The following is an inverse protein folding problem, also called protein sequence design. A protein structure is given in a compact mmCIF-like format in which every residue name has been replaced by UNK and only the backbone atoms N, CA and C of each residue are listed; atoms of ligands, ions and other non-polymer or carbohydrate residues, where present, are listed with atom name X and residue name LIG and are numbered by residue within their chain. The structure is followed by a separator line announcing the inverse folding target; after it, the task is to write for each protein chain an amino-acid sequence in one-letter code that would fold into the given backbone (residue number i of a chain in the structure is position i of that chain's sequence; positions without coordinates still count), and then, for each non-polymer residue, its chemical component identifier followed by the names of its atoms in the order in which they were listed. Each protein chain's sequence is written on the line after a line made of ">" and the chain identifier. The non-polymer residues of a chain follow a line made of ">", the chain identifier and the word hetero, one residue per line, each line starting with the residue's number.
data_IF_342011432814
#
_entry.id   IF_342011432814
#
_cell.length_a   1.000
_cell.length_b   1.000
_cell.length_c   1.000
_cell.angle_alpha   90.00
_cell.angle_beta   90.00
_cell.angle_gamma   90.00
#
_symmetry.space_group_name_H-M   'P 1'
#
loop_
_entity.id
_entity.type
_entity.pdbx_description
1 polymer ?
#
# COMPACT_ATOMS: atom_id res chain seq x y z
N UNK A 1 13.22 25.17 -60.40
CA UNK A 1 13.73 24.95 -59.24
C UNK A 1 12.41 24.09 -58.66
N UNK A 2 13.15 23.24 -57.30
CA UNK A 2 12.56 22.01 -57.04
C UNK A 2 12.03 23.10 -55.83
N UNK A 3 10.61 23.26 -55.50
CA UNK A 3 9.88 23.82 -54.30
C UNK A 3 10.42 22.21 -52.95
N UNK A 4 10.84 23.13 -52.15
CA UNK A 4 11.30 22.15 -50.87
C UNK A 4 9.36 22.45 -50.05
N UNK A 5 9.04 20.89 -49.87
CA UNK A 5 7.61 20.57 -49.34
C UNK A 5 8.10 20.93 -47.87
N UNK A 6 7.15 21.82 -47.11
CA UNK A 6 7.41 22.10 -46.06
C UNK A 6 6.58 21.24 -44.98
N UNK A 7 6.63 20.81 -43.65
CA UNK A 7 5.19 20.36 -42.78
C UNK A 7 5.38 21.17 -41.61
N UNK A 8 4.19 21.43 -40.96
CA UNK A 8 4.05 22.12 -39.28
C UNK A 8 4.87 20.95 -38.16
N UNK A 9 5.18 21.45 -37.06
CA UNK A 9 5.67 20.63 -35.96
C UNK A 9 4.68 20.37 -35.19
N UNK A 10 4.32 18.90 -34.82
CA UNK A 10 3.20 18.57 -33.93
C UNK A 10 3.14 19.43 -32.31
N UNK A 11 4.54 19.40 -32.30
CA UNK A 11 4.62 20.04 -30.82
C UNK A 11 4.75 21.37 -30.49
N UNK A 12 5.36 22.32 -31.23
CA UNK A 12 5.65 23.78 -31.49
C UNK A 12 5.31 24.68 -32.50
N UNK A 13 4.40 24.35 -33.83
CA UNK A 13 3.77 24.73 -34.88
C UNK A 13 4.68 25.78 -35.45
N UNK A 14 5.48 25.02 -35.54
CA UNK A 14 7.04 25.84 -36.44
C UNK A 14 6.81 24.98 -37.74
N UNK A 15 7.19 25.65 -38.88
CA UNK A 15 6.96 25.26 -40.34
C UNK A 15 8.73 24.91 -40.36
N UNK A 16 9.07 23.40 -40.72
CA UNK A 16 10.06 22.60 -41.65
C UNK A 16 9.99 21.89 -41.99
N UNK A 17 11.30 21.35 -42.61
CA UNK A 17 11.14 20.63 -44.09
C UNK A 17 10.45 19.22 -44.05
N UNK A 18 9.97 18.61 -44.62
CA UNK A 18 9.20 17.69 -44.73
C UNK A 18 9.86 16.66 -44.28
N UNK A 19 10.68 16.31 -44.56
CA UNK A 19 11.85 15.22 -44.40
C UNK A 19 12.64 15.54 -43.53
N UNK A 20 12.24 16.14 -42.18
CA UNK A 20 12.85 16.58 -41.16
C UNK A 20 12.29 15.27 -40.07
N UNK A 21 13.04 14.60 -39.48
CA UNK A 21 12.52 13.51 -38.51
C UNK A 21 12.60 13.95 -37.02
N UNK A 22 13.10 15.18 -36.79
CA UNK A 22 13.09 15.83 -35.12
C UNK A 22 13.08 17.37 -35.91
N UNK A 23 11.92 18.61 -35.37
CA UNK A 23 12.43 19.64 -35.15
C UNK A 23 13.57 20.21 -34.54
N UNK A 24 13.96 21.09 -35.65
CA UNK A 24 15.36 21.52 -35.49
C UNK A 24 14.65 22.93 -34.29
N UNK A 25 13.79 23.21 -33.84
CA UNK A 25 13.81 24.35 -32.98
C UNK A 25 13.41 23.79 -31.86
N UNK A 26 12.34 22.19 -31.49
CA UNK A 26 12.16 21.86 -30.37
C UNK A 26 12.38 20.64 -29.77
N UNK A 27 13.62 19.78 -30.93
CA UNK A 27 13.85 18.48 -30.66
C UNK A 27 12.94 17.47 -30.71
N UNK A 28 11.10 17.37 -30.85
CA UNK A 28 10.85 16.69 -30.93
C UNK A 28 10.62 15.88 -32.51
N UNK A 29 10.84 14.58 -31.96
CA UNK A 29 10.57 13.60 -33.13
C UNK A 29 9.13 14.04 -34.08
N UNK A 30 9.36 14.05 -35.59
CA UNK A 30 8.35 14.11 -36.58
C UNK A 30 7.50 12.70 -36.87
N UNK A 31 6.23 12.98 -37.31
CA UNK A 31 5.58 11.60 -37.78
C UNK A 31 6.29 11.55 -39.49
N UNK A 32 6.88 11.18 -39.79
CA UNK A 32 7.49 10.95 -41.67
C UNK A 32 5.98 11.30 -42.12
N UNK A 33 5.95 11.94 -43.16
CA UNK A 33 4.85 12.62 -44.28
C UNK A 33 5.66 11.40 -45.13
N UNK A 34 4.94 9.97 -44.99
CA UNK A 34 4.46 8.85 -46.02
C UNK A 34 3.37 9.64 -46.65
N UNK A 35 3.30 10.19 -47.36
CA UNK A 35 2.25 9.94 -48.49
C UNK A 35 1.31 9.20 -48.43
N UNK A 36 1.28 8.17 -48.20
CA UNK A 36 0.47 6.38 -47.79
C UNK A 36 -0.30 6.13 -46.51
N UNK A 37 -0.41 7.28 -45.30
CA UNK A 37 -1.49 6.76 -44.53
C UNK A 37 -2.82 8.02 -44.79
N UNK A 38 -2.62 8.97 -45.53
CA UNK A 38 -3.80 9.83 -46.10
C UNK A 38 -4.96 8.70 -46.50
N UNK A 39 -4.52 8.22 -46.97
CA UNK A 39 -4.92 7.20 -48.00
C UNK A 39 -6.09 6.03 -47.49
N UNK A 40 -5.84 5.83 -46.30
CA UNK A 40 -6.11 4.69 -45.39
C UNK A 40 -8.03 4.75 -45.18
N UNK A 41 -9.01 4.83 -45.71
CA UNK A 41 -10.48 4.82 -45.65
C UNK A 41 -10.97 4.51 -44.98
N UNK A 42 -10.33 3.83 -43.97
CA UNK A 42 -10.85 3.74 -42.34
C UNK A 42 -10.60 4.63 -41.54
N UNK A 43 -9.07 5.12 -41.67
CA UNK A 43 -8.54 6.61 -40.95
C UNK A 43 -9.15 7.64 -41.33
N UNK A 44 -9.68 7.77 -42.53
CA UNK A 44 -10.46 9.31 -43.09
C UNK A 44 -11.72 9.11 -42.66
N UNK A 45 -12.78 7.85 -42.53
CA UNK A 45 -13.74 7.65 -41.77
C UNK A 45 -13.75 8.11 -40.38
N UNK A 46 -12.58 7.71 -39.55
CA UNK A 46 -12.60 7.97 -38.09
C UNK A 46 -12.50 9.79 -37.81
N UNK A 47 -11.33 10.42 -38.61
CA UNK A 47 -11.32 11.69 -38.21
C UNK A 47 -12.85 12.36 -38.88
N UNK A 48 -13.74 12.07 -39.73
CA UNK A 48 -14.10 12.70 -40.38
C UNK A 48 -15.65 12.64 -38.83
N UNK A 49 -15.75 11.32 -38.50
CA UNK A 49 -16.83 10.91 -37.75
C UNK A 49 -16.43 12.25 -36.29
N UNK A 50 -15.24 12.17 -35.91
CA UNK A 50 -15.01 12.65 -34.47
C UNK A 50 -14.49 14.28 -34.94
N UNK A 51 -14.97 14.64 -35.96
CA UNK A 51 -15.33 15.96 -35.84
C UNK A 51 -16.80 16.75 -35.76
N UNK A 52 -17.54 15.34 -35.53
CA UNK A 52 -19.16 15.67 -35.71
C UNK A 52 -19.53 15.68 -34.15
N UNK A 53 -20.34 16.27 -33.60
CA UNK A 53 -20.75 16.64 -32.41
C UNK A 53 -21.28 14.95 -30.86
N UNK A 54 -21.36 14.21 -31.78
CA UNK A 54 -21.70 12.97 -31.37
C UNK A 54 -20.46 12.17 -31.20
N UNK A 55 -19.58 12.05 -32.38
CA UNK A 55 -18.11 11.63 -32.36
C UNK A 55 -17.36 12.28 -31.52
N UNK A 56 -17.24 13.44 -31.21
CA UNK A 56 -16.49 14.34 -29.74
C UNK A 56 -17.08 13.58 -28.08
N UNK A 57 -18.38 13.67 -28.02
CA UNK A 57 -18.93 12.98 -27.11
C UNK A 57 -18.49 11.21 -26.67
N UNK A 58 -18.73 9.97 -27.92
CA UNK A 58 -18.63 8.99 -27.88
C UNK A 58 -17.03 8.90 -27.51
N UNK A 59 -15.95 9.56 -27.81
CA UNK A 59 -14.72 9.86 -27.62
C UNK A 59 -14.63 9.78 -26.37
N UNK A 60 -15.15 10.88 -25.46
CA UNK A 60 -14.87 11.24 -24.08
C UNK A 60 -15.40 10.35 -22.96
N UNK A 61 -16.76 9.34 -23.58
CA UNK A 61 -17.26 8.70 -22.95
C UNK A 61 -16.19 7.57 -23.15
N UNK A 62 -16.02 7.50 -24.13
CA UNK A 62 -14.83 6.20 -23.86
C UNK A 62 -13.89 5.91 -23.19
N UNK A 63 -13.23 7.09 -23.15
CA UNK A 63 -11.85 7.64 -22.67
C UNK A 63 -12.06 7.51 -21.01
N UNK A 64 -13.29 8.36 -20.75
CA UNK A 64 -13.85 8.06 -19.38
C UNK A 64 -14.15 6.75 -19.08
N UNK A 65 -14.67 5.45 -19.91
CA UNK A 65 -14.57 4.50 -19.59
C UNK A 65 -13.52 3.53 -18.82
N UNK A 66 -12.63 4.13 -19.83
CA UNK A 66 -11.38 3.23 -19.38
C UNK A 66 -10.33 4.07 -18.78
N UNK A 67 -10.89 5.36 -17.60
CA UNK A 67 -10.66 5.90 -16.56
C UNK A 67 -11.30 4.56 -15.68
N UNK A 68 -12.49 4.28 -15.79
CA UNK A 68 -12.92 3.94 -14.73
C UNK A 68 -12.57 2.64 -14.72
N UNK A 69 -12.31 1.72 -15.74
CA UNK A 69 -12.13 0.70 -15.48
C UNK A 69 -10.50 0.33 -15.01
N UNK A 70 -9.63 1.56 -15.10
CA UNK A 70 -8.26 1.58 -14.81
C UNK A 70 -8.67 2.03 -13.25
N UNK A 71 -9.47 2.41 -12.71
CA UNK A 71 -9.61 3.16 -11.43
C UNK A 71 -10.38 1.56 -10.91
N UNK A 72 -11.10 1.53 -11.05
CA UNK A 72 -11.46 0.08 -10.37
C UNK A 72 -10.54 -1.27 -10.53
N UNK A 73 -9.70 -1.40 -11.34
CA UNK A 73 -8.98 -2.34 -11.21
C UNK A 73 -7.60 -1.49 -10.10
N UNK A 74 -7.57 -0.58 -10.16
CA UNK A 74 -6.51 0.10 -8.85
C UNK A 74 -7.82 0.15 -7.30
N UNK A 75 -8.03 -1.34 -6.89
CA UNK A 75 -8.27 -1.33 -5.38
C UNK A 75 -7.41 -1.12 -4.58
N UNK A 76 -6.96 0.08 -4.45
CA UNK A 76 -6.12 0.15 -3.54
C UNK A 76 -6.15 0.42 -1.95
N UNK A 77 -6.68 -0.65 -1.49
CA UNK A 77 -7.04 -1.06 -0.10
C UNK A 77 -7.29 -1.81 0.39
N UNK A 78 -6.50 -2.87 0.30
CA UNK A 78 -6.18 -4.17 0.72
C UNK A 78 -4.74 -4.25 1.17
N UNK A 79 -4.12 -3.33 2.06
CA UNK A 79 -2.75 -3.58 2.74
C UNK A 79 -2.33 -4.65 3.22
N UNK A 80 -0.98 -4.70 3.40
CA UNK A 80 -0.36 -6.11 2.80
C UNK A 80 -1.12 -7.15 4.27
N UNK A 81 -1.39 -8.80 3.24
CA UNK A 81 -2.46 -9.79 4.16
C UNK A 81 -1.50 -9.88 5.28
N UNK A 82 -2.65 -10.33 6.50
CA UNK A 82 -2.84 -10.36 8.09
C UNK A 82 -1.37 -11.19 8.17
N UNK A 83 -1.10 -12.42 7.32
CA UNK A 83 -0.09 -13.13 7.01
C UNK A 83 1.58 -12.50 7.19
N UNK A 84 1.66 -11.37 6.50
CA UNK A 84 2.98 -10.18 6.27
C UNK A 84 2.32 -9.55 7.23
N UNK A 85 1.71 -9.03 8.28
CA UNK A 85 1.31 -8.19 9.63
C UNK A 85 1.93 -9.49 10.42
N UNK A 86 1.44 -10.42 10.60
CA UNK A 86 1.90 -11.45 11.84
C UNK A 86 3.34 -11.50 11.63
N UNK A 87 4.06 -11.81 10.60
CA UNK A 87 5.11 -11.99 10.64
C UNK A 87 6.08 -11.04 10.78
N UNK A 88 5.40 -9.53 10.09
CA UNK A 88 6.66 -8.48 10.74
C UNK A 88 6.88 -8.18 12.28
N UNK A 89 5.73 -8.34 12.44
CA UNK A 89 4.89 -8.21 14.38
C UNK A 89 6.38 -9.30 14.97
N UNK A 90 6.57 -10.48 14.37
CA UNK A 90 6.91 -11.46 14.95
C UNK A 90 8.68 -10.83 14.97
N UNK A 91 9.10 -10.35 14.27
CA UNK A 91 9.93 -9.55 14.05
C UNK A 91 10.42 -8.76 14.42
N UNK A 92 9.73 -7.54 14.87
CA UNK A 92 9.85 -6.78 15.93
C UNK A 92 9.64 -6.96 17.03
N UNK A 93 8.53 -7.76 17.56
CA UNK A 93 8.79 -7.63 18.84
C UNK A 93 9.64 -8.74 19.59
N UNK A 94 9.95 -10.08 19.11
CA UNK A 94 10.79 -11.46 19.35
C UNK A 94 11.54 -11.43 18.66
N UNK A 95 12.25 -10.35 17.55
CA UNK A 95 13.58 -10.97 16.41
C UNK A 95 13.69 -11.93 16.15
N UNK A 96 12.16 -12.57 15.80
CA UNK A 96 12.01 -14.34 15.48
C UNK A 96 12.91 -15.40 15.76
N UNK A 97 13.46 -15.14 17.07
CA UNK A 97 14.22 -16.13 18.14
C UNK A 97 13.15 -16.97 18.72
N UNK A 98 13.11 -18.05 18.50
CA UNK A 98 12.69 -19.17 19.04
C UNK A 98 12.78 -19.18 20.26
N UNK A 99 13.47 -18.66 21.42
CA UNK A 99 13.67 -18.83 22.90
C UNK A 99 14.08 -17.04 22.96
N UNK A 100 12.48 -16.97 23.45
CA UNK A 100 12.75 -15.29 24.02
C UNK A 100 12.30 -15.20 25.71
N UNK A 101 12.54 -14.08 26.36
CA UNK A 101 11.98 -13.86 27.52
C UNK A 101 10.72 -14.45 27.51
N UNK A 102 10.30 -14.14 26.86
CA UNK A 102 8.33 -14.64 26.93
C UNK A 102 8.17 -16.23 26.74
N UNK A 103 9.22 -16.77 26.91
CA UNK A 103 9.12 -18.30 26.24
C UNK A 103 9.77 -18.91 24.88
N UNK A 104 9.21 -19.84 24.92
CA UNK A 104 9.61 -20.57 23.42
C UNK A 104 8.58 -20.18 22.21
N UNK A 105 8.76 -19.70 21.01
CA UNK A 105 8.22 -19.27 20.04
C UNK A 105 6.93 -18.98 20.43
N UNK A 106 7.01 -17.86 20.99
CA UNK A 106 5.85 -16.80 21.08
C UNK A 106 4.82 -16.72 20.17
N UNK A 107 3.30 -16.68 19.64
CA UNK A 107 2.47 -16.87 18.64
C UNK A 107 2.04 -15.59 18.22
N UNK A 108 1.97 -14.95 17.08
CA UNK A 108 0.92 -13.57 16.68
C UNK A 108 -0.07 -14.18 15.54
N UNK A 109 -1.13 -13.81 15.94
CA UNK A 109 -2.13 -14.07 14.90
C UNK A 109 -2.79 -12.92 14.37
N UNK A 110 -3.14 -12.67 13.27
CA UNK A 110 -3.81 -11.32 13.41
C UNK A 110 -5.02 -11.42 12.05
N UNK A 111 -5.94 -10.88 13.13
CA UNK A 111 -7.42 -11.33 12.19
C UNK A 111 -8.09 -10.22 12.29
N UNK A 112 -8.94 -10.44 10.91
CA UNK A 112 -9.73 -8.96 10.24
C UNK A 112 -10.76 -8.79 11.72
N UNK A 113 -11.10 -9.49 12.52
CA UNK A 113 -12.31 -9.41 13.04
C UNK A 113 -11.97 -9.40 14.86
N UNK A 114 -11.04 -9.50 15.07
CA UNK A 114 -10.56 -10.02 16.31
C UNK A 114 -8.98 -8.94 16.59
N UNK A 115 -8.66 -8.35 15.37
CA UNK A 115 -7.13 -7.80 15.63
C UNK A 115 -6.18 -8.45 15.74
N UNK A 116 -4.87 -7.78 16.45
CA UNK A 116 -3.91 -8.62 16.56
C UNK A 116 -4.24 -9.53 17.87
N UNK A 117 -3.66 -10.81 18.07
CA UNK A 117 -3.62 -11.67 19.18
C UNK A 117 -1.99 -12.51 19.60
N UNK A 118 -1.72 -12.04 20.52
CA UNK A 118 0.01 -12.48 20.24
C UNK A 118 0.04 -13.01 21.87
N UNK A 119 0.07 -14.37 21.76
CA UNK A 119 0.27 -15.32 22.93
C UNK A 119 1.59 -15.73 23.26
N UNK A 120 2.02 -15.58 24.31
CA UNK A 120 3.17 -15.76 25.54
C UNK A 120 3.52 -16.22 26.79
N UNK A 121 4.37 -17.44 26.74
CA UNK A 121 4.54 -18.20 27.77
C UNK A 121 4.32 -17.31 29.52
N UNK A 122 3.04 -18.01 30.05
CA UNK A 122 3.33 -17.25 31.53
C UNK A 122 4.40 -17.85 32.59
N UNK A 123 5.31 -18.86 32.08
CA UNK A 123 6.42 -18.88 32.66
C UNK A 123 7.52 -18.47 32.27
N UNK A 124 7.22 -17.43 31.02
CA UNK A 124 8.44 -16.87 30.39
C UNK A 124 8.97 -15.96 31.67
N UNK A 125 10.32 -16.31 31.50
CA UNK A 125 11.17 -14.95 32.44
C UNK A 125 10.59 -13.84 32.46
N UNK A 126 10.04 -12.95 31.69
CA UNK A 126 9.34 -11.71 31.62
C UNK A 126 8.77 -11.49 32.88
N UNK A 127 7.37 -12.63 32.53
CA UNK A 127 6.33 -12.69 33.52
C UNK A 127 6.47 -12.97 34.60
N UNK A 128 7.55 -14.00 34.92
CA UNK A 128 8.15 -14.40 36.50
C UNK A 128 8.71 -13.50 36.87
N UNK A 129 9.70 -12.49 36.50
CA UNK A 129 10.17 -11.48 36.82
C UNK A 129 9.23 -10.24 37.29
N UNK A 130 8.52 -10.15 36.57
CA UNK A 130 7.44 -9.16 36.46
C UNK A 130 5.99 -9.83 38.13
N UNK A 131 6.21 -10.90 37.99
CA UNK A 131 5.22 -11.01 39.39
C UNK A 131 6.21 -10.92 40.68
N UNK A 132 7.78 -10.96 40.36
CA UNK A 132 8.94 -10.95 41.19
C UNK A 132 9.01 -9.47 41.82
N UNK A 133 8.04 -8.43 41.02
CA UNK A 133 8.61 -7.00 41.71
C UNK A 133 9.18 -6.25 40.08
N UNK A 134 9.68 -7.27 39.73
CA UNK A 134 11.37 -6.72 38.27
C UNK A 134 10.52 -6.58 36.64
N UNK A 135 9.75 -5.95 36.78
CA UNK A 135 8.87 -5.19 35.46
C UNK A 135 10.16 -4.93 34.36
N UNK A 136 10.98 -4.90 34.57
CA UNK A 136 11.75 -4.01 33.16
C UNK A 136 11.89 -4.79 32.05
N UNK A 137 11.72 -5.92 31.78
CA UNK A 137 11.48 -6.59 30.32
C UNK A 137 10.48 -6.23 30.30
N UNK A 138 9.25 -6.72 31.04
CA UNK A 138 7.57 -6.04 30.60
C UNK A 138 7.10 -4.93 30.33
N UNK A 139 7.75 -3.87 30.80
CA UNK A 139 7.88 -2.31 30.43
C UNK A 139 8.45 -2.37 29.22
N UNK A 140 9.35 -2.33 28.65
CA UNK A 140 10.17 -2.77 27.49
C UNK A 140 9.34 -2.92 26.61
N UNK A 141 8.87 -3.98 26.81
CA UNK A 141 7.45 -4.94 25.64
C UNK A 141 6.68 -4.40 25.73
N UNK A 142 5.63 -3.87 26.50
CA UNK A 142 4.42 -2.70 26.49
C UNK A 142 4.91 -1.55 25.75
N UNK A 143 6.08 -0.62 25.73
CA UNK A 143 6.10 0.16 24.85
C UNK A 143 6.18 0.08 23.46
N UNK A 144 7.05 -1.52 23.05
CA UNK A 144 7.16 -1.68 21.99
C UNK A 144 5.94 -1.71 20.90
N UNK A 145 4.77 -3.09 22.04
CA UNK A 145 3.52 -3.27 21.55
C UNK A 145 3.01 -1.54 21.72
N UNK A 146 3.04 -0.46 22.49
CA UNK A 146 2.32 0.21 22.17
C UNK A 146 2.29 1.29 20.81
N UNK A 147 3.78 1.21 20.35
CA UNK A 147 4.58 2.08 19.29
C UNK A 147 3.73 1.17 18.33
N UNK A 148 3.68 -0.01 17.98
CA UNK A 148 3.39 -0.18 16.90
C UNK A 148 1.87 -0.48 16.88
N UNK A 149 0.66 -0.40 17.88
CA UNK A 149 -0.39 -0.70 17.77
C UNK A 149 -0.31 0.53 17.44
N UNK A 150 0.18 2.02 17.95
CA UNK A 150 -0.29 3.28 17.43
C UNK A 150 0.13 3.49 15.56
N UNK A 151 1.44 3.02 15.49
CA UNK A 151 1.61 2.86 14.12
C UNK A 151 0.50 2.54 12.90
N UNK A 152 -0.50 1.55 13.68
CA UNK A 152 -1.62 0.91 12.68
C UNK A 152 -2.86 2.37 12.78
N UNK A 153 -2.59 2.70 13.63
CA UNK A 153 -4.13 3.80 13.61
C UNK A 153 -4.15 4.03 12.20
N UNK A 154 -3.32 4.66 11.76
CA UNK A 154 -2.87 5.67 10.43
C UNK A 154 -2.58 5.05 8.86
N UNK A 155 -1.93 3.55 8.90
CA UNK A 155 -1.74 2.55 7.93
C UNK A 155 -2.76 1.68 7.39
N UNK A 156 -4.40 1.13 8.11
CA UNK A 156 -4.75 0.76 7.67
C UNK A 156 -6.59 1.15 7.86
N UNK A 157 -7.18 0.88 6.32
CA UNK A 157 -8.79 1.11 7.28
C UNK A 157 -8.85 0.35 7.98
N UNK A 158 -9.20 -0.60 8.14
CA UNK A 158 -9.40 -1.70 9.25
C UNK A 158 -8.66 -0.87 10.98
N UNK A 159 -9.48 -0.40 11.43
CA UNK A 159 -8.90 0.37 12.57
C UNK A 159 -8.63 -1.17 14.08
N UNK A 160 -9.16 -1.97 13.55
CA UNK A 160 -9.38 -3.37 14.46
C UNK A 160 -7.97 -3.90 14.32
N UNK A 161 -6.85 -3.96 13.19
CA UNK A 161 -5.57 -4.29 13.46
C UNK A 161 -4.98 -3.69 14.10
N UNK A 162 -5.33 -1.94 14.31
CA UNK A 162 -4.32 -1.88 15.70
C UNK A 162 -4.70 -1.74 17.14
N UNK A 163 -5.87 -3.14 17.30
CA UNK A 163 -6.33 -3.71 18.85
C UNK A 163 -5.38 -4.95 18.67
N UNK A 164 -4.49 -4.47 20.29
CA UNK A 164 -3.52 -5.71 20.37
C UNK A 164 -3.51 -6.38 21.53
N UNK A 165 -4.19 -7.50 21.78
CA UNK A 165 -4.29 -8.80 22.91
C UNK A 165 -2.99 -9.89 23.29
N UNK A 166 -2.64 -9.59 24.78
CA UNK A 166 -1.46 -10.19 24.43
C UNK A 166 -2.27 -11.50 25.44
N UNK A 167 -2.19 -12.46 25.48
CA UNK A 167 -2.83 -13.67 26.22
C UNK A 167 -1.07 -14.49 26.83
N UNK A 168 -1.90 -14.74 27.81
CA UNK A 168 -0.86 -16.37 27.91
C UNK A 168 -1.28 -17.71 27.46
N UNK A 169 -0.34 -18.25 26.97
CA UNK A 169 -0.33 -19.84 26.02
C UNK A 169 -0.70 -20.87 27.22
N UNK A 170 0.30 -20.88 27.59
CA UNK A 170 0.43 -22.16 29.04
C UNK A 170 0.05 -21.52 30.19
N UNK A 171 -1.07 -22.59 31.01
CA UNK A 171 -2.06 -22.89 32.10
C UNK A 171 -3.41 -21.84 31.96
N UNK A 172 -4.02 -21.64 32.78
CA UNK A 172 -5.06 -20.85 32.60
C UNK A 172 -5.14 -19.56 31.60
N UNK A 173 -6.03 -19.33 30.99
CA UNK A 173 -5.99 -18.39 29.69
C UNK A 173 -6.16 -16.87 30.29
N UNK A 174 -5.25 -16.92 30.88
CA UNK A 174 -4.89 -15.04 31.62
C UNK A 174 -5.07 -14.16 30.06
N UNK A 175 -5.41 -12.98 30.47
CA UNK A 175 -5.15 -11.57 29.49
C UNK A 175 -3.88 -10.71 30.31
N UNK A 176 -2.80 -10.48 29.69
CA UNK A 176 -1.63 -9.91 30.01
C UNK A 176 -1.64 -8.26 29.96
N UNK A 177 -1.91 -8.04 28.65
CA UNK A 177 -1.97 -6.50 28.40
C UNK A 177 -2.96 -6.49 26.75
N UNK A 178 -4.08 -5.38 26.73
CA UNK A 178 -4.47 -4.73 26.26
C UNK A 178 -3.78 -3.52 25.62
N UNK A 179 -4.03 -3.53 24.38
CA UNK A 179 -3.73 -1.82 23.93
C UNK A 179 -4.32 -1.63 22.55
N UNK A 180 -5.06 -0.08 22.48
CA UNK A 180 -5.94 -0.23 20.93
C UNK A 180 -5.56 1.29 20.83
N UNK A 181 -4.99 1.48 19.52
CA UNK A 181 -4.13 2.60 19.08
C UNK A 181 -3.39 3.29 19.79
N UNK A 182 -2.29 2.66 20.39
CA UNK A 182 -1.46 2.67 21.18
C UNK A 182 -1.83 3.02 22.81
N UNK A 183 -3.22 3.50 22.98
CA UNK A 183 -3.58 3.11 24.87
C UNK A 183 -3.60 2.19 24.98
N UNK A 184 -3.04 1.82 26.33
CA UNK A 184 -2.81 0.76 27.11
C UNK A 184 -4.47 1.10 27.54
N UNK A 185 -5.26 -0.21 27.47
CA UNK A 185 -6.38 -0.56 28.08
C UNK A 185 -6.59 -1.47 29.38
N UNK A 186 -5.40 -2.42 29.29
CA UNK A 186 -5.37 -2.95 30.56
C UNK A 186 -3.77 -3.43 30.52
N UNK A 187 -3.00 -3.91 31.76
CA UNK A 187 -2.01 -4.27 31.98
C UNK A 187 -1.89 -5.01 33.07
N UNK A 188 -1.21 -6.20 33.45
CA UNK A 188 -1.14 -7.17 34.47
C UNK A 188 -0.55 -6.38 35.26
N UNK A 189 1.06 -6.18 34.87
CA UNK A 189 1.92 -5.18 35.85
C UNK A 189 1.00 -4.14 36.75
N UNK A 190 -0.40 -3.59 36.70
CA UNK A 190 -0.76 -3.11 37.31
C UNK A 190 -1.54 -3.71 39.06
N UNK A 191 -1.17 -4.99 38.68
CA UNK A 191 -1.79 -5.89 40.04
C UNK A 191 -0.82 -6.54 40.80
N UNK A 192 0.85 -6.11 39.94
CA UNK A 192 2.11 -6.02 40.81
C UNK A 192 3.12 -5.02 41.30
N UNK A 193 1.99 -3.67 41.10
CA UNK A 193 2.54 -2.38 41.41
C UNK A 193 1.79 -2.13 43.43
#
# INVERSE_FOLDING_TARGET
>A
MSQEKTKVCVMCGKTIPAYANFCPYCGAKQPWLSESELGNSRVERIVQWNDTPLGRIAMLIGAFLIIIVFATSCRLQDGPGHKTVGRELNQYLFNTQDKTPFGKKPKIKVDKNKGVSIKVSNSGKAVKDLKAGKPTTWNTFVTRVQRRSNSFKHVYSNQLYSKFKVTARDGKKQTLLKVNQGKVTYNIANKYK
#
